data_IF_344461438488
#
_entry.id   IF_344461438488
#
_cell.length_a   1.000
_cell.length_b   1.000
_cell.length_c   1.000
_cell.angle_alpha   90.00
_cell.angle_beta   90.00
_cell.angle_gamma   90.00
#
_symmetry.space_group_name_H-M   'P 1'
#
loop_
_entity.id
_entity.type
_entity.pdbx_description
1 polymer ?
#
# COMPACT_ATOMS: atom_id res chain seq x y z
N UNK A 1 -19.61 -0.93 -6.50
CA UNK A 1 -19.10 -2.15 -6.78
C UNK A 1 -18.26 -3.08 -5.60
N UNK A 2 -19.55 -3.94 -4.85
CA UNK A 2 -19.46 -4.82 -3.70
C UNK A 2 -18.35 -5.81 -3.89
N UNK A 3 -17.20 -5.68 -3.44
CA UNK A 3 -16.10 -6.56 -3.48
C UNK A 3 -16.31 -7.98 -1.92
N UNK A 4 -16.95 -8.56 -3.33
CA UNK A 4 -17.24 -10.16 -2.32
C UNK A 4 -16.01 -10.18 -1.86
N UNK A 5 -16.29 -10.28 -0.16
CA UNK A 5 -15.41 -10.88 0.69
C UNK A 5 -14.25 -12.07 0.81
N UNK A 6 -14.40 -12.76 0.06
CA UNK A 6 -13.82 -14.15 -0.68
C UNK A 6 -13.08 -13.49 -1.42
N UNK A 7 -12.57 -12.24 -1.86
CA UNK A 7 -11.39 -11.99 -2.95
C UNK A 7 -10.63 -10.84 -2.07
N UNK A 8 -10.51 -11.24 -1.00
CA UNK A 8 -9.86 -10.54 -0.14
C UNK A 8 -9.40 -11.69 0.67
N UNK A 9 -9.67 -13.19 0.52
CA UNK A 9 -8.73 -14.21 1.31
C UNK A 9 -7.88 -14.51 0.31
N UNK A 10 -6.65 -14.57 0.85
CA UNK A 10 -4.97 -15.10 -0.27
C UNK A 10 -5.75 -16.26 -0.40
N UNK A 11 -5.49 -16.79 -2.31
CA UNK A 11 -5.69 -18.14 -2.68
C UNK A 11 -4.20 -18.85 -2.53
N UNK A 12 -3.95 -19.42 -1.74
CA UNK A 12 -2.79 -20.47 -1.95
C UNK A 12 -1.93 -20.78 -3.34
N UNK A 13 -3.15 -21.49 -3.67
CA UNK A 13 -2.97 -22.22 -5.16
C UNK A 13 -3.06 -21.58 -6.57
N UNK A 14 -3.42 -20.27 -6.17
CA UNK A 14 -3.44 -19.40 -7.36
C UNK A 14 -1.91 -19.21 -7.72
N UNK A 15 -2.03 -19.29 -9.21
CA UNK A 15 -0.41 -19.11 -10.27
C UNK A 15 -0.43 -17.47 -10.06
N UNK A 16 -1.27 -16.67 -9.53
CA UNK A 16 -1.18 -15.36 -9.47
C UNK A 16 -0.57 -14.87 -8.40
N UNK A 17 0.59 -13.46 -7.71
CA UNK A 17 1.16 -13.11 -6.91
C UNK A 17 -0.06 -12.66 -6.50
N UNK A 18 -0.65 -11.89 -7.27
CA UNK A 18 -1.63 -10.61 -6.71
C UNK A 18 -2.43 -11.61 -5.72
N UNK A 19 -3.16 -12.55 -6.30
CA UNK A 19 -3.95 -13.62 -5.13
C UNK A 19 -2.91 -14.63 -3.85
N UNK A 20 -2.31 -14.75 -4.28
CA UNK A 20 -1.83 -15.34 -2.79
C UNK A 20 -1.17 -14.19 -1.90
N UNK A 21 -0.98 -12.53 -2.29
CA UNK A 21 -0.64 -11.57 -1.33
C UNK A 21 -1.47 -11.67 -0.23
N UNK A 22 -1.32 -11.50 1.04
CA UNK A 22 -1.67 -11.13 2.28
C UNK A 22 -2.63 -9.60 2.04
N UNK A 23 -2.52 -8.73 1.10
CA UNK A 23 -3.86 -8.21 0.42
C UNK A 23 -3.53 -8.05 -0.86
N UNK A 24 -4.48 -8.82 -1.50
CA UNK A 24 -5.13 -9.51 -2.67
C UNK A 24 -5.07 -7.99 -3.45
N UNK A 25 -4.55 -8.44 -4.70
CA UNK A 25 -4.45 -7.59 -6.02
C UNK A 25 -4.82 -8.06 -6.99
N UNK A 26 -5.16 -6.80 -7.93
CA UNK A 26 -5.45 -7.07 -9.56
C UNK A 26 -4.41 -6.36 -10.47
N UNK A 27 -3.64 -6.65 -11.21
CA UNK A 27 -3.17 -6.11 -11.82
C UNK A 27 -3.80 -5.34 -13.30
N UNK A 28 -3.39 -3.99 -13.27
CA UNK A 28 -4.77 -3.36 -13.93
C UNK A 28 -3.71 -2.66 -15.15
N UNK A 29 -4.13 -2.17 -16.61
CA UNK A 29 -3.27 -1.14 -17.18
C UNK A 29 -4.09 0.01 -17.92
N UNK A 30 -3.41 1.49 -17.28
CA UNK A 30 -4.47 2.18 -17.78
C UNK A 30 -3.77 3.17 -18.89
N UNK A 31 -4.91 2.89 -20.33
CA UNK A 31 -4.67 3.26 -21.36
C UNK A 31 -4.72 4.49 -22.15
N UNK A 32 -3.91 5.24 -22.52
CA UNK A 32 -4.89 6.79 -23.25
C UNK A 32 -3.97 7.19 -23.93
N UNK A 33 -4.35 6.71 -25.30
CA UNK A 33 -3.71 6.93 -26.64
C UNK A 33 -3.03 8.69 -26.68
N UNK A 34 -3.52 9.67 -26.01
CA UNK A 34 -2.72 10.95 -25.97
C UNK A 34 -2.18 11.72 -25.21
N UNK A 35 -1.18 10.02 -24.09
CA UNK A 35 -0.10 10.01 -22.92
C UNK A 35 0.70 9.37 -23.21
N UNK A 36 2.23 9.66 -22.81
CA UNK A 36 3.18 8.95 -23.28
C UNK A 36 3.79 8.57 -21.71
N UNK A 37 4.06 7.37 -21.42
CA UNK A 37 3.49 6.32 -22.21
C UNK A 37 2.26 5.72 -22.14
N UNK A 38 2.01 5.60 -23.09
CA UNK A 38 0.11 4.84 -23.56
C UNK A 38 -0.06 4.20 -22.60
N UNK A 39 0.44 2.96 -22.44
CA UNK A 39 0.31 2.46 -21.28
C UNK A 39 0.62 2.11 -19.63
N UNK A 40 -0.10 2.58 -18.93
CA UNK A 40 0.48 2.39 -17.35
C UNK A 40 0.49 1.08 -16.28
N UNK A 41 0.72 0.18 -16.75
CA UNK A 41 0.58 -0.46 -15.33
C UNK A 41 0.72 0.10 -14.24
N UNK A 42 -0.42 -0.64 -13.38
CA UNK A 42 -0.64 -0.17 -12.67
C UNK A 42 -1.15 -1.49 -11.57
N UNK A 43 -1.94 -1.16 -10.06
CA UNK A 43 -2.20 -2.62 -9.44
C UNK A 43 -3.77 -1.60 -8.79
N UNK A 44 -4.66 -2.78 -8.37
CA UNK A 44 -5.91 -2.49 -7.80
C UNK A 44 -5.56 -3.23 -6.58
N UNK A 45 -5.54 -2.72 -5.52
CA UNK A 45 -6.18 -3.74 -4.34
C UNK A 45 -7.57 -4.26 -4.12
N UNK A 46 -7.90 -5.16 -4.32
CA UNK A 46 -9.26 -6.22 -4.41
C UNK A 46 -9.62 -5.42 -2.78
N UNK A 47 -9.09 -5.31 -1.87
CA UNK A 47 -9.92 -5.49 -0.60
C UNK A 47 -8.95 -4.02 0.71
N UNK A 48 -9.13 -2.68 -0.09
CA UNK A 48 -8.84 -1.48 0.44
C UNK A 48 -9.10 -1.24 2.11
N UNK A 49 -8.22 -1.39 2.96
CA UNK A 49 -8.98 -0.82 4.10
C UNK A 49 -9.08 -2.04 5.24
N UNK A 50 -9.33 -3.13 4.36
CA UNK A 50 -9.69 -3.84 5.28
C UNK A 50 -8.45 -4.95 6.00
N UNK A 51 -8.43 -5.72 7.24
CA UNK A 51 -7.85 -6.29 8.44
C UNK A 51 -6.82 -7.45 7.75
N UNK A 52 -5.61 -7.01 7.65
CA UNK A 52 -4.71 -8.50 6.76
C UNK A 52 -4.01 -8.60 7.58
N UNK A 53 -3.82 -8.77 9.49
CA UNK A 53 -2.89 -9.57 10.08
C UNK A 53 -3.86 -9.13 11.63
N UNK A 54 -3.71 -10.72 12.28
CA UNK A 54 -4.45 -10.93 13.68
C UNK A 54 -3.48 -9.86 14.72
N UNK A 55 -2.14 -9.23 14.50
CA UNK A 55 -1.47 -9.47 15.31
C UNK A 55 -1.41 -7.48 15.64
N UNK A 56 -2.40 -7.36 15.28
CA UNK A 56 -3.03 -5.35 15.29
C UNK A 56 -3.86 -4.81 13.91
N UNK A 57 -3.93 -3.52 14.32
CA UNK A 57 -4.54 -3.05 13.27
C UNK A 57 -3.92 -2.44 12.05
N UNK A 58 -3.40 -3.59 11.14
CA UNK A 58 -2.95 -4.15 10.03
C UNK A 58 -4.05 -4.03 8.97
N UNK A 59 -3.99 -2.90 7.99
CA UNK A 59 -4.72 -2.65 6.90
C UNK A 59 -3.96 -2.67 5.66
N UNK A 60 -4.96 -3.08 4.53
CA UNK A 60 -4.25 -3.26 3.33
C UNK A 60 -4.63 -1.81 2.84
N UNK A 61 -3.56 -1.59 2.18
CA UNK A 61 -3.27 -0.08 1.65
C UNK A 61 -2.33 -0.33 0.16
N UNK A 62 -2.88 0.68 -0.74
CA UNK A 62 -1.97 1.03 -1.48
C UNK A 62 -0.83 1.53 -1.76
N UNK A 63 0.40 1.89 -1.98
CA UNK A 63 1.45 2.18 -2.16
C UNK A 63 1.08 2.53 -3.72
N UNK A 64 1.74 3.88 -3.59
CA UNK A 64 1.10 5.15 -4.94
C UNK A 64 3.33 5.67 -4.77
N UNK A 65 3.26 5.31 -6.23
CA UNK A 65 4.78 6.28 -6.94
C UNK A 65 4.10 7.73 -8.03
N UNK A 66 5.14 8.17 -7.82
CA UNK A 66 4.77 9.42 -8.57
C UNK A 66 5.64 9.04 -10.25
N UNK A 67 4.67 9.32 -10.95
CA UNK A 67 4.89 8.68 -12.46
C UNK A 67 5.05 9.95 -13.38
N UNK A 68 5.99 10.99 -13.60
CA UNK A 68 5.94 11.92 -14.82
C UNK A 68 5.64 11.16 -16.75
N UNK A 69 4.54 11.94 -16.66
CA UNK A 69 3.68 11.37 -17.92
C UNK A 69 3.90 12.90 -19.21
N UNK A 70 3.94 12.97 -20.36
CA UNK A 70 4.15 13.60 -21.29
C UNK A 70 2.44 13.31 -21.91
N UNK A 71 1.64 14.85 -21.83
CA UNK A 71 -0.15 14.46 -22.65
C UNK A 71 0.35 15.67 -23.95
N UNK A 72 -0.69 15.20 -24.74
CA UNK A 72 -0.37 16.18 -26.08
C UNK A 72 -1.80 17.23 -26.03
N UNK A 73 -1.63 18.00 -26.02
CA UNK A 73 -2.72 19.04 -26.22
C UNK A 73 -3.09 19.20 -27.12
N UNK A 74 -4.37 19.98 -27.42
CA UNK A 74 -5.37 20.28 -28.60
C UNK A 74 -4.58 20.84 -29.21
N UNK A 75 -3.68 21.89 -29.34
CA UNK A 75 -3.00 22.83 -30.23
C UNK A 75 -1.16 21.68 -30.43
N UNK A 76 -1.54 20.52 -30.26
CA UNK A 76 -0.14 19.94 -30.34
C UNK A 76 1.09 19.73 -29.72
N UNK A 77 1.07 20.94 -28.50
CA UNK A 77 2.00 20.60 -27.89
C UNK A 77 2.14 19.22 -26.85
N UNK A 78 2.58 19.70 -26.23
CA UNK A 78 3.13 18.24 -25.17
C UNK A 78 3.44 19.19 -23.85
N UNK A 79 2.74 18.61 -22.86
CA UNK A 79 3.02 19.11 -21.44
C UNK A 79 3.72 18.23 -20.75
N UNK A 80 4.09 18.12 -19.37
CA UNK A 80 4.65 17.22 -18.39
C UNK A 80 3.51 17.45 -17.38
N UNK A 81 2.92 16.05 -16.80
CA UNK A 81 2.11 16.15 -15.90
C UNK A 81 2.72 14.63 -15.02
N UNK A 82 2.77 15.32 -13.93
CA UNK A 82 3.14 13.71 -12.85
C UNK A 82 1.79 13.66 -12.05
N UNK A 83 1.64 11.85 -11.97
CA UNK A 83 0.34 11.34 -11.57
C UNK A 83 0.85 10.29 -10.54
N UNK A 84 0.07 10.03 -9.86
CA UNK A 84 -0.04 8.82 -8.75
C UNK A 84 -0.41 7.64 -9.13
N UNK A 85 0.26 7.04 -9.03
CA UNK A 85 0.19 5.25 -9.98
C UNK A 85 0.37 4.34 -8.93
N UNK A 86 -0.56 3.19 -8.33
CA UNK A 86 -0.86 2.55 -7.27
C UNK A 86 0.25 1.64 -8.03
N UNK A 87 1.49 1.32 -7.25
CA UNK A 87 1.92 0.08 -7.78
C UNK A 87 2.32 -1.13 -7.05
N UNK A 88 1.64 -1.14 -5.80
CA UNK A 88 1.80 -2.33 -4.70
C UNK A 88 0.65 -2.31 -3.79
N UNK A 89 0.10 -3.20 -3.29
CA UNK A 89 -0.88 -3.10 -2.13
C UNK A 89 -0.02 -4.07 -0.91
N UNK A 90 -0.35 -3.51 0.46
CA UNK A 90 0.88 -4.09 1.17
C UNK A 90 -0.45 -3.96 2.69
N UNK A 91 0.04 -4.91 3.55
CA UNK A 91 -0.46 -4.81 4.73
C UNK A 91 0.55 -3.71 5.82
N UNK A 92 -0.30 -2.79 6.11
CA UNK A 92 0.36 -2.05 6.95
C UNK A 92 -0.49 -1.37 8.60
N UNK A 93 0.37 -1.42 9.20
CA UNK A 93 -0.19 -0.60 10.63
C UNK A 93 -0.46 0.96 9.94
N UNK A 94 -1.59 1.61 10.72
CA UNK A 94 -1.90 2.66 10.33
C UNK A 94 -0.83 3.56 11.35
N UNK A 95 -0.51 4.96 11.18
CA UNK A 95 0.56 5.85 10.98
C UNK A 95 -0.05 6.20 13.25
N UNK A 96 0.79 6.04 14.09
CA UNK A 96 1.00 6.69 14.86
C UNK A 96 1.07 7.87 15.23
N UNK A 97 -0.20 8.66 15.89
CA UNK A 97 0.02 10.43 15.96
C UNK A 97 1.46 10.29 16.49
N UNK A 98 1.79 9.47 17.03
CA UNK A 98 3.61 9.76 17.94
C UNK A 98 4.29 9.93 16.37
N UNK A 99 4.41 8.93 15.33
CA UNK A 99 4.84 9.11 13.79
C UNK A 99 4.91 10.28 13.02
N UNK A 100 3.56 11.12 13.44
CA UNK A 100 3.85 12.02 12.38
C UNK A 100 3.99 13.44 13.11
N UNK A 101 4.57 13.28 14.62
CA UNK A 101 5.05 14.57 15.39
C UNK A 101 6.30 14.06 15.94
N UNK A 102 6.97 13.26 14.90
CA UNK A 102 8.49 12.89 15.28
C UNK A 102 8.90 12.41 16.57
N UNK A 103 7.86 12.21 17.62
CA UNK A 103 8.28 11.33 18.66
C UNK A 103 8.36 9.88 18.62
N UNK A 104 8.94 9.33 18.18
CA UNK A 104 10.08 8.32 18.53
C UNK A 104 10.85 7.99 19.69
N UNK A 105 9.86 7.38 20.84
CA UNK A 105 10.21 6.40 21.55
C UNK A 105 10.90 5.35 21.21
N UNK A 106 11.78 5.27 21.11
CA UNK A 106 12.34 3.41 21.06
C UNK A 106 12.38 2.66 21.50
N UNK A 107 10.83 1.58 21.64
CA UNK A 107 10.32 0.91 22.80
C UNK A 107 11.67 -0.26 22.52
N UNK A 108 12.59 -0.30 22.89
CA UNK A 108 13.76 -1.56 22.99
C UNK A 108 12.95 -2.67 23.58
N UNK A 109 11.91 -3.40 22.85
CA UNK A 109 11.83 -4.69 22.87
C UNK A 109 13.11 -5.44 24.43
N UNK A 110 12.51 -5.52 25.43
CA UNK A 110 13.47 -5.77 26.29
C UNK A 110 12.79 -7.29 26.98
N UNK A 111 12.83 -8.39 26.65
CA UNK A 111 11.99 -9.93 27.04
C UNK A 111 12.06 -10.08 28.89
N UNK A 112 10.58 -9.55 28.78
CA UNK A 112 9.71 -9.60 30.12
C UNK A 112 10.77 -11.19 31.32
N UNK A 113 11.85 -10.14 31.85
CA UNK A 113 11.97 -11.61 32.70
C UNK A 113 12.55 -11.06 34.14
N UNK A 114 13.26 -9.36 34.40
CA UNK A 114 14.46 -9.54 35.22
C UNK A 114 13.99 -7.61 35.60
N UNK A 115 12.43 -7.47 35.88
CA UNK A 115 11.97 -6.01 36.80
C UNK A 115 11.40 -6.21 38.13
N UNK A 116 12.67 -6.99 39.05
CA UNK A 116 12.12 -6.76 40.26
C UNK A 116 13.96 -6.20 40.95
N UNK A 117 13.87 -4.32 41.11
CA UNK A 117 14.79 -3.77 41.80
C UNK A 117 15.23 -2.94 41.26
N UNK A 118 15.16 -1.74 40.72
CA UNK A 118 15.29 -0.33 40.82
C UNK A 118 14.90 0.58 41.73
N UNK A 119 14.54 1.03 42.89
CA UNK A 119 14.08 2.08 43.26
C UNK A 119 14.63 2.31 44.49
N UNK A 120 15.97 2.84 44.83
CA UNK A 120 16.61 3.26 45.70
C UNK A 120 17.89 4.64 44.98
N UNK A 121 17.36 5.63 46.02
CA UNK A 121 18.01 7.16 45.81
C UNK A 121 17.26 8.35 44.85
#
# INVERSE_FOLDING_TARGET
>A
PETSVEQCIPDPESLSIGDRASCTYTRVVDVDPHRFPARIPSVRCKCPGLLCSPLGDFRCREIKESLQVMRRGANGSLQNETMEVPVSCVCVLGRSLAGDLGLFRVVNHIPNSEAKGILAR
#
